data_IF_039815689930
#
_entry.id   IF_039815689930
#
_cell.length_a   1.000
_cell.length_b   1.000
_cell.length_c   1.000
_cell.angle_alpha   90.00
_cell.angle_beta   90.00
_cell.angle_gamma   90.00
#
_symmetry.space_group_name_H-M   'P 1'
#
loop_
_entity.id
_entity.type
_entity.pdbx_description
1 polymer ?
#
# COMPACT_ATOMS: atom_id res chain seq x y z
N UNK A 1 -60.44 -3.44 -5.23
CA UNK A 1 -60.20 -2.55 -4.62
C UNK A 1 -59.30 -2.54 -3.48
N UNK A 2 -59.24 -2.92 -2.25
CA UNK A 2 -58.24 -2.64 -0.97
C UNK A 2 -56.74 -3.06 -1.91
N UNK A 3 -56.76 -4.01 -2.57
CA UNK A 3 -55.63 -4.80 -3.33
C UNK A 3 -54.37 -3.92 -3.53
N UNK A 4 -55.44 -2.98 -4.93
CA UNK A 4 -54.48 -2.31 -5.78
C UNK A 4 -53.53 -0.76 -4.64
N UNK A 5 -54.88 -0.65 -3.89
CA UNK A 5 -54.76 0.71 -2.99
C UNK A 5 -53.22 -0.01 -2.11
N UNK A 6 -53.50 -1.02 -1.74
CA UNK A 6 -52.10 -2.05 -0.98
C UNK A 6 -50.80 -1.91 -2.07
N UNK A 7 -50.93 -2.52 -2.50
CA UNK A 7 -49.56 -1.58 -4.06
C UNK A 7 -49.31 -1.03 -4.25
N UNK A 8 -50.20 0.60 -4.52
CA UNK A 8 -49.93 1.53 -4.79
C UNK A 8 -49.22 2.21 -3.41
N UNK A 9 -49.41 2.04 -2.29
CA UNK A 9 -49.06 2.26 -0.84
C UNK A 9 -47.70 1.69 -1.04
N UNK A 10 -47.65 0.52 -1.08
CA UNK A 10 -46.43 -0.16 -1.00
C UNK A 10 -45.22 0.51 -1.76
N UNK A 11 -45.40 0.67 -3.37
CA UNK A 11 -44.73 1.25 -4.14
C UNK A 11 -44.26 2.56 -3.96
N UNK A 12 -45.63 3.25 -3.20
CA UNK A 12 -44.96 5.17 -2.64
C UNK A 12 -43.93 5.04 -1.57
N UNK A 13 -44.04 4.20 -0.47
CA UNK A 13 -43.13 3.81 0.34
C UNK A 13 -41.92 3.24 0.01
N UNK A 14 -41.90 2.28 -0.49
CA UNK A 14 -40.38 1.83 -1.76
C UNK A 14 -39.37 3.12 -2.24
N UNK A 15 -40.24 3.96 -2.76
CA UNK A 15 -39.96 5.13 -3.97
C UNK A 15 -39.29 6.40 -2.83
N UNK A 16 -40.21 6.55 -1.67
CA UNK A 16 -39.85 7.68 -0.68
C UNK A 16 -39.21 7.32 0.13
N UNK A 17 -38.80 5.88 0.56
CA UNK A 17 -37.74 5.51 1.37
C UNK A 17 -36.27 5.84 1.29
N UNK A 18 -35.73 5.86 -0.04
CA UNK A 18 -34.35 6.48 -0.05
C UNK A 18 -34.69 7.90 0.24
N UNK A 19 -35.15 8.39 0.25
CA UNK A 19 -35.33 10.55 0.03
C UNK A 19 -35.16 10.66 1.40
N UNK A 20 -36.05 9.73 2.33
CA UNK A 20 -35.72 9.59 3.98
C UNK A 20 -34.73 8.95 4.66
N UNK A 21 -34.03 7.97 4.34
CA UNK A 21 -32.48 7.30 4.22
C UNK A 21 -31.94 8.77 4.17
N UNK A 22 -31.71 9.36 2.74
CA UNK A 22 -31.30 10.50 2.71
C UNK A 22 -30.96 11.79 3.56
N UNK A 23 -32.11 12.09 3.99
CA UNK A 23 -32.21 13.09 4.96
C UNK A 23 -31.89 12.68 6.23
N UNK A 24 -32.52 11.76 7.05
CA UNK A 24 -32.29 11.32 8.53
C UNK A 24 -30.75 10.97 8.37
N UNK A 25 -29.89 10.45 7.47
CA UNK A 25 -28.42 10.57 7.28
C UNK A 25 -27.43 11.79 7.23
N UNK A 26 -28.22 12.59 6.48
CA UNK A 26 -27.70 14.41 6.47
C UNK A 26 -28.07 14.85 7.87
N UNK A 27 -29.01 14.83 8.91
CA UNK A 27 -29.16 15.37 9.78
C UNK A 27 -28.35 14.92 10.78
N UNK A 28 -27.56 13.24 10.91
CA UNK A 28 -26.90 12.96 11.67
C UNK A 28 -25.75 13.20 11.60
N UNK A 29 -25.29 13.46 10.32
CA UNK A 29 -24.13 13.88 9.99
C UNK A 29 -23.59 14.89 10.38
N UNK A 30 -24.41 15.90 9.96
CA UNK A 30 -24.38 17.71 10.49
C UNK A 30 -24.26 17.64 12.05
N UNK A 31 -25.53 16.72 13.12
CA UNK A 31 -25.36 17.15 14.23
C UNK A 31 -23.37 16.03 14.30
N UNK A 32 -23.04 15.18 13.96
CA UNK A 32 -21.76 14.46 14.33
C UNK A 32 -20.56 15.59 13.84
N UNK A 33 -20.45 16.62 12.62
CA UNK A 33 -19.97 17.13 12.75
C UNK A 33 -19.30 18.90 13.25
N UNK A 34 -20.82 19.22 14.27
CA UNK A 34 -20.74 20.09 14.76
C UNK A 34 -20.10 19.58 16.45
N UNK A 35 -20.41 17.79 16.67
CA UNK A 35 -19.80 17.63 18.10
C UNK A 35 -18.78 17.49 17.59
N UNK A 36 -17.86 16.89 16.59
CA UNK A 36 -16.82 17.20 16.26
C UNK A 36 -16.05 18.24 15.94
N UNK A 37 -16.37 19.49 15.40
CA UNK A 37 -15.91 20.77 15.66
C UNK A 37 -15.96 21.40 16.57
N UNK A 38 -16.84 20.95 17.80
CA UNK A 38 -16.65 21.53 19.34
C UNK A 38 -15.77 20.70 20.05
N UNK A 39 -15.43 19.36 19.25
CA UNK A 39 -14.54 18.63 20.40
C UNK A 39 -13.13 19.15 20.23
N UNK A 40 -13.14 19.07 18.85
CA UNK A 40 -11.62 20.17 17.98
C UNK A 40 -11.41 21.49 18.90
N UNK A 41 -12.09 22.06 19.00
CA UNK A 41 -12.48 23.53 19.29
C UNK A 41 -11.95 23.36 21.03
N UNK A 42 -12.54 22.70 21.84
CA UNK A 42 -12.00 22.32 23.00
C UNK A 42 -11.05 22.12 23.67
N UNK A 43 -10.46 20.99 22.33
CA UNK A 43 -8.80 20.34 22.76
C UNK A 43 -7.70 21.22 22.11
N UNK A 44 -8.42 22.67 20.96
CA UNK A 44 -7.30 23.67 21.07
C UNK A 44 -7.26 25.08 22.18
N UNK A 45 -8.38 24.93 22.92
CA UNK A 45 -8.63 25.17 24.23
C UNK A 45 -7.50 24.93 25.15
N UNK A 46 -7.31 23.86 25.16
CA UNK A 46 -6.88 23.12 26.38
C UNK A 46 -7.15 21.92 27.41
N UNK A 47 -8.65 22.16 26.85
CA UNK A 47 -9.56 20.78 27.55
C UNK A 47 -8.86 19.60 26.93
N UNK A 48 -9.65 18.29 28.25
CA UNK A 48 -9.45 17.05 27.93
C UNK A 48 -10.47 16.74 26.78
N UNK A 49 -9.90 16.20 25.86
CA UNK A 49 -10.51 15.76 24.47
C UNK A 49 -11.70 15.37 24.81
N UNK A 50 -12.64 15.55 24.27
CA UNK A 50 -14.04 14.37 24.77
C UNK A 50 -14.42 13.78 23.85
N UNK A 51 -14.17 11.99 23.62
CA UNK A 51 -14.43 11.62 22.75
C UNK A 51 -15.85 11.66 21.53
N UNK A 52 -15.44 12.19 20.47
CA UNK A 52 -16.61 12.06 19.52
C UNK A 52 -17.41 10.95 19.19
N UNK A 53 -18.55 10.63 19.10
CA UNK A 53 -19.21 9.65 18.33
C UNK A 53 -18.23 8.90 17.36
N UNK A 54 -18.68 7.83 16.66
CA UNK A 54 -18.46 7.73 15.45
C UNK A 54 -19.46 8.03 14.62
N UNK A 55 -18.39 8.47 12.95
CA UNK A 55 -19.21 8.99 12.12
C UNK A 55 -20.25 8.30 11.75
N UNK A 56 -21.45 8.77 11.16
CA UNK A 56 -22.46 8.25 10.70
C UNK A 56 -22.32 7.63 9.39
N UNK A 57 -22.26 5.81 9.06
CA UNK A 57 -22.09 5.29 8.18
C UNK A 57 -23.22 5.74 6.90
N UNK A 58 -22.66 6.09 5.63
CA UNK A 58 -23.59 6.21 4.85
C UNK A 58 -24.54 5.53 4.27
N UNK A 59 -25.88 5.73 4.01
CA UNK A 59 -26.33 4.41 3.31
C UNK A 59 -26.11 3.95 2.77
N UNK A 60 -25.30 4.47 1.46
CA UNK A 60 -24.87 3.92 0.21
C UNK A 60 -22.97 3.49 0.65
N UNK A 61 -22.38 3.17 1.74
CA UNK A 61 -21.40 2.87 1.92
C UNK A 61 -21.09 0.88 1.84
N UNK A 62 -22.09 0.40 1.65
CA UNK A 62 -22.24 -1.09 0.89
C UNK A 62 -21.97 -0.51 -0.59
N UNK A 63 -22.05 0.36 -0.98
CA UNK A 63 -22.33 0.41 -2.77
C UNK A 63 -20.63 -0.05 -3.13
N UNK A 64 -19.97 1.58 -2.42
CA UNK A 64 -18.68 1.77 -2.08
C UNK A 64 -17.80 0.95 -2.00
N UNK A 65 -18.14 -0.23 -0.64
CA UNK A 65 -17.06 -1.07 -0.34
C UNK A 65 -17.43 -1.80 -1.14
N UNK A 66 -18.60 -2.54 -1.73
CA UNK A 66 -18.93 -3.43 -2.86
C UNK A 66 -17.76 -3.22 -4.03
N UNK A 67 -17.74 -2.20 -4.72
CA UNK A 67 -16.99 -1.52 -5.57
C UNK A 67 -15.09 -1.39 -5.15
N UNK A 68 -14.73 -0.80 -4.00
CA UNK A 68 -13.70 -1.13 -3.33
C UNK A 68 -13.06 -2.48 -3.26
N UNK A 69 -13.93 -3.28 -2.68
CA UNK A 69 -13.44 -4.61 -2.48
C UNK A 69 -13.22 -5.40 -3.86
N UNK A 70 -14.19 -5.07 -5.06
CA UNK A 70 -14.65 -5.56 -6.34
C UNK A 70 -12.69 -5.45 -7.21
N UNK A 71 -12.18 -4.32 -6.62
CA UNK A 71 -11.19 -3.36 -7.37
C UNK A 71 -9.92 -3.89 -6.79
N UNK A 72 -10.17 -4.61 -5.24
CA UNK A 72 -8.82 -4.84 -4.67
C UNK A 72 -8.40 -6.58 -5.09
N UNK A 73 -10.04 -6.79 -4.69
CA UNK A 73 -10.04 -8.16 -5.52
C UNK A 73 -9.66 -9.06 -7.50
N UNK A 74 -9.50 -7.97 -8.03
CA UNK A 74 -9.69 -8.00 -9.25
C UNK A 74 -8.28 -8.52 -9.54
N UNK A 75 -8.22 -9.42 -10.39
CA UNK A 75 -6.52 -9.88 -10.72
C UNK A 75 -6.21 -9.58 -12.03
N UNK A 76 -6.77 -8.68 -12.79
CA UNK A 76 -6.77 -8.70 -14.46
C UNK A 76 -6.06 -7.33 -14.26
N UNK A 77 -6.30 -6.37 -13.55
CA UNK A 77 -6.23 -5.23 -13.34
C UNK A 77 -4.89 -4.72 -12.95
N UNK A 78 -3.92 -3.58 -13.39
CA UNK A 78 -3.36 -2.94 -12.52
C UNK A 78 -3.76 -1.77 -11.39
N UNK A 79 -3.38 -1.86 -9.79
CA UNK A 79 -3.95 -1.56 -9.01
C UNK A 79 -2.98 -1.01 -8.49
N UNK A 80 -2.94 0.51 -7.97
CA UNK A 80 -1.79 1.07 -7.27
C UNK A 80 -1.58 0.46 -5.86
N UNK A 81 -2.23 0.13 -5.50
CA UNK A 81 -2.58 -0.22 -4.17
C UNK A 81 -2.25 -1.88 -3.78
N UNK A 82 -1.35 -2.39 -5.02
CA UNK A 82 -0.69 -3.62 -5.64
C UNK A 82 0.12 -2.90 -5.69
N UNK A 83 1.48 -2.93 -5.06
CA UNK A 83 3.02 -2.02 -5.29
C UNK A 83 4.12 -2.58 -4.94
N UNK A 84 5.02 -2.57 -5.51
CA UNK A 84 6.24 -2.88 -5.05
C UNK A 84 6.95 -1.69 -5.18
N UNK A 85 7.82 -1.02 -4.23
CA UNK A 85 8.23 -0.12 -4.06
C UNK A 85 9.84 -0.02 -3.82
N UNK A 86 10.60 0.94 -5.26
CA UNK A 86 12.21 0.08 -5.14
C UNK A 86 12.66 1.54 -5.02
N UNK A 87 13.78 1.27 -5.24
CA UNK A 87 14.88 2.41 -5.23
C UNK A 87 16.30 2.58 -5.86
N UNK A 88 16.78 3.54 -6.82
CA UNK A 88 18.21 3.43 -6.66
C UNK A 88 18.85 4.72 -6.49
N UNK A 89 20.50 4.57 -6.24
CA UNK A 89 21.28 5.84 -6.47
C UNK A 89 22.06 5.41 -7.69
N UNK A 90 21.79 6.97 -8.30
CA UNK A 90 22.49 6.76 -9.66
C UNK A 90 22.91 8.41 -10.09
N UNK A 91 24.03 8.18 -10.92
CA UNK A 91 24.53 9.18 -11.14
C UNK A 91 23.82 9.97 -12.06
N UNK A 92 23.70 11.39 -12.58
CA UNK A 92 22.96 11.97 -13.71
C UNK A 92 23.65 11.08 -14.83
N UNK A 93 24.95 11.07 -15.20
CA UNK A 93 25.51 10.28 -16.54
C UNK A 93 24.63 8.68 -16.71
N UNK A 94 24.31 8.34 -15.61
CA UNK A 94 23.34 6.90 -15.69
C UNK A 94 22.18 6.91 -16.28
N UNK A 95 22.02 8.04 -16.13
CA UNK A 95 20.26 8.46 -16.59
C UNK A 95 20.10 9.22 -18.40
N UNK A 96 21.76 9.39 -18.53
CA UNK A 96 21.74 10.02 -20.21
C UNK A 96 21.42 8.49 -21.13
N UNK A 97 20.81 8.82 -21.89
CA UNK A 97 21.06 7.79 -22.99
C UNK A 97 21.87 7.72 -24.14
N UNK A 98 22.87 6.75 -24.56
CA UNK A 98 23.81 6.91 -25.19
C UNK A 98 23.96 8.34 -26.38
N UNK A 99 24.79 9.07 -26.49
CA UNK A 99 25.18 10.33 -27.48
C UNK A 99 24.38 11.50 -26.60
N UNK A 100 23.78 11.28 -25.35
CA UNK A 100 22.92 11.96 -24.85
C UNK A 100 23.75 13.24 -24.15
N UNK A 101 23.73 14.65 -24.21
CA UNK A 101 24.63 15.86 -23.42
C UNK A 101 24.71 15.61 -22.29
N UNK A 102 25.03 16.04 -21.18
CA UNK A 102 24.57 16.55 -20.40
C UNK A 102 23.38 17.63 -19.70
N UNK A 103 22.57 17.22 -19.12
CA UNK A 103 21.98 18.56 -18.65
C UNK A 103 22.73 19.73 -17.91
N UNK A 104 22.43 21.11 -17.98
CA UNK A 104 22.55 22.14 -17.35
C UNK A 104 22.79 21.80 -15.43
N UNK A 105 23.54 21.98 -14.47
CA UNK A 105 23.36 21.39 -13.42
C UNK A 105 22.29 22.00 -13.08
N UNK A 106 21.86 22.96 -13.12
CA UNK A 106 20.02 24.08 -12.51
C UNK A 106 19.07 22.82 -12.81
N UNK A 107 18.96 22.24 -13.75
CA UNK A 107 17.71 21.37 -14.27
C UNK A 107 18.34 19.73 -14.25
N UNK A 108 19.59 19.36 -13.91
CA UNK A 108 19.83 18.21 -13.69
C UNK A 108 18.61 17.59 -12.26
N UNK A 109 18.09 18.21 -10.80
CA UNK A 109 17.00 17.40 -10.33
C UNK A 109 15.78 17.59 -11.34
N UNK A 110 15.35 18.12 -11.78
CA UNK A 110 14.40 17.67 -12.95
C UNK A 110 14.27 16.84 -14.25
N UNK A 111 15.66 16.78 -14.30
CA UNK A 111 16.03 15.78 -15.57
C UNK A 111 16.22 14.29 -14.79
N UNK A 112 16.72 14.40 -13.65
CA UNK A 112 16.74 13.23 -12.90
C UNK A 112 15.29 12.25 -12.52
N UNK A 113 14.38 13.65 -12.41
CA UNK A 113 12.97 13.01 -11.95
C UNK A 113 11.87 12.71 -13.22
N UNK A 114 12.52 13.33 -14.25
CA UNK A 114 11.90 12.77 -15.57
C UNK A 114 12.45 12.09 -15.90
N UNK A 115 13.38 11.10 -15.98
CA UNK A 115 14.46 9.69 -16.09
C UNK A 115 13.78 9.02 -15.50
N UNK A 116 13.23 9.04 -13.42
CA UNK A 116 13.76 7.62 -12.86
C UNK A 116 12.52 6.52 -13.77
N UNK A 117 11.52 7.31 -13.80
CA UNK A 117 10.20 6.04 -14.44
C UNK A 117 11.02 4.97 -15.36
N UNK A 118 11.62 5.60 -16.21
CA UNK A 118 12.33 4.71 -17.72
C UNK A 118 13.00 4.26 -17.09
N UNK A 119 14.36 4.69 -16.07
CA UNK A 119 15.74 3.77 -15.74
C UNK A 119 14.76 2.50 -14.64
N UNK A 120 13.71 2.64 -13.81
CA UNK A 120 13.43 1.97 -12.41
C UNK A 120 12.32 0.75 -13.44
N UNK A 121 11.96 0.81 -14.55
CA UNK A 121 10.91 -0.08 -15.34
C UNK A 121 11.36 -1.40 -15.12
N UNK A 122 12.78 -1.31 -15.42
CA UNK A 122 13.72 -2.29 -15.70
C UNK A 122 13.16 -3.43 -14.20
N UNK A 123 12.85 -2.72 -13.43
CA UNK A 123 12.76 -3.47 -11.64
C UNK A 123 11.08 -4.55 -12.56
N UNK A 124 10.49 -4.29 -13.18
CA UNK A 124 8.95 -4.81 -13.56
C UNK A 124 9.34 -6.35 -14.07
N UNK A 125 10.82 -6.44 -14.18
CA UNK A 125 11.12 -8.08 -14.51
C UNK A 125 11.01 -8.89 -13.57
N UNK A 126 11.22 -8.82 -11.92
CA UNK A 126 11.34 -9.16 -11.08
C UNK A 126 10.01 -9.10 -10.77
N UNK A 127 8.85 -8.18 -10.76
CA UNK A 127 8.01 -8.18 -10.52
C UNK A 127 7.09 -9.08 -10.91
N UNK A 128 7.54 -8.73 -11.80
CA UNK A 128 6.45 -9.93 -13.20
C UNK A 128 7.22 -11.54 -13.12
N UNK A 129 8.16 -12.04 -13.12
CA UNK A 129 8.90 -12.95 -12.41
C UNK A 129 7.79 -13.35 -11.24
N UNK A 130 7.53 -13.19 -10.18
CA UNK A 130 6.75 -13.54 -8.96
C UNK A 130 5.50 -13.26 -8.69
N UNK A 131 5.13 -12.02 -8.88
CA UNK A 131 4.23 -11.61 -8.45
C UNK A 131 2.75 -11.16 -9.62
N UNK A 132 3.33 -10.96 -9.98
CA UNK A 132 2.49 -10.23 -11.26
C UNK A 132 2.24 -10.75 -12.72
N UNK A 133 0.96 -10.49 -13.86
CA UNK A 133 0.82 -10.98 -14.89
C UNK A 133 1.45 -9.19 -15.44
N UNK A 134 1.29 -8.61 -14.56
CA UNK A 134 1.48 -7.08 -15.54
C UNK A 134 2.20 -5.97 -14.54
N UNK A 135 2.65 -5.41 -14.76
CA UNK A 135 3.45 -4.50 -14.18
C UNK A 135 3.52 -2.99 -14.76
N UNK A 136 3.32 -2.06 -13.96
CA UNK A 136 3.61 -0.52 -14.60
C UNK A 136 3.94 0.22 -13.48
N UNK A 137 4.72 1.33 -13.75
CA UNK A 137 5.45 2.48 -12.58
C UNK A 137 4.31 3.02 -12.39
N UNK A 138 3.51 3.95 -11.39
CA UNK A 138 2.67 4.37 -10.79
C UNK A 138 2.70 5.35 -10.70
N UNK A 139 4.22 5.64 -9.79
CA UNK A 139 5.09 7.00 -9.33
C UNK A 139 6.15 6.95 -9.52
N UNK A 140 7.00 7.74 -9.52
CA UNK A 140 8.11 7.76 -9.73
C UNK A 140 8.70 9.03 -9.03
N UNK A 141 9.80 9.40 -8.33
CA UNK A 141 10.50 10.19 -8.02
C UNK A 141 11.92 10.03 -7.96
N UNK A 142 12.47 11.94 -7.66
CA UNK A 142 13.95 11.73 -7.70
C UNK A 142 13.95 12.86 -6.64
N UNK A 143 15.45 12.53 -5.51
CA UNK A 143 15.58 13.29 -4.51
C UNK A 143 17.15 13.42 -4.81
N UNK A 144 17.84 14.61 -4.77
CA UNK A 144 19.25 14.81 -4.66
C UNK A 144 20.01 14.46 -3.49
N UNK A 145 20.64 13.41 -3.09
CA UNK A 145 21.88 13.28 -2.57
C UNK A 145 23.45 13.95 -1.95
N UNK A 146 23.90 13.69 -1.07
CA UNK A 146 24.70 14.62 -0.88
C UNK A 146 25.60 15.00 -0.95
N UNK A 147 26.18 13.65 -1.45
CA UNK A 147 27.45 13.05 -2.81
C UNK A 147 27.38 13.21 -4.34
N UNK A 148 26.53 14.30 -4.52
CA UNK A 148 26.06 14.66 -5.81
C UNK A 148 25.16 13.56 -7.13
N UNK A 149 24.98 12.26 -6.52
CA UNK A 149 23.85 11.35 -6.62
C UNK A 149 22.93 11.87 -6.82
N UNK A 150 21.44 11.19 -7.14
CA UNK A 150 20.03 11.03 -7.16
C UNK A 150 19.92 9.78 -6.36
N UNK A 151 18.88 9.82 -5.89
CA UNK A 151 18.14 8.60 -5.42
C UNK A 151 16.80 8.83 -5.78
N UNK A 152 16.79 7.85 -7.06
CA UNK A 152 15.80 7.76 -7.46
C UNK A 152 14.81 6.20 -7.29
N UNK A 153 13.33 6.83 -7.21
CA UNK A 153 12.23 5.74 -6.62
C UNK A 153 11.23 5.48 -7.11
N UNK A 154 10.60 4.54 -7.46
CA UNK A 154 9.21 3.82 -7.81
C UNK A 154 8.61 3.40 -6.93
N UNK A 155 7.44 3.50 -7.54
CA UNK A 155 6.23 2.53 -7.21
C UNK A 155 5.49 1.85 -8.51
N UNK A 156 5.94 0.46 -8.70
CA UNK A 156 5.38 -0.56 -9.47
C UNK A 156 4.78 -1.06 -9.08
N UNK A 157 3.54 -0.85 -9.80
CA UNK A 157 2.06 -1.59 -9.25
C UNK A 157 1.74 -2.88 -10.42
N UNK A 158 0.71 -3.69 -10.05
CA UNK A 158 0.68 -4.58 -10.48
C UNK A 158 -0.23 -5.25 -10.79
N UNK A 159 -1.27 -5.85 -11.20
CA UNK A 159 -1.94 -7.37 -11.50
C UNK A 159 -1.81 -8.48 -10.90
N UNK A 160 -1.97 -9.26 -10.20
CA UNK A 160 -1.71 -10.54 -9.59
C UNK A 160 -1.94 -11.33 -9.88
N UNK A 161 -0.20 -12.39 -10.36
CA UNK A 161 -0.51 -13.74 -10.57
C UNK A 161 -0.73 -15.06 -9.83
N UNK A 162 -1.10 -14.58 -8.42
CA UNK A 162 -1.29 -15.52 -7.22
C UNK A 162 -3.12 -15.49 -7.23
N UNK A 163 -3.39 -16.78 -6.78
CA UNK A 163 -4.98 -16.57 -5.92
C UNK A 163 -5.35 -15.51 -5.20
N UNK A 164 -6.04 -14.50 -5.41
CA UNK A 164 -6.64 -13.75 -3.83
C UNK A 164 -7.62 -13.87 -3.03
N UNK A 165 -7.99 -15.31 -3.50
CA UNK A 165 -9.71 -15.87 -2.81
C UNK A 165 -10.66 -14.97 -3.21
N UNK A 166 -12.02 -15.16 -2.54
CA UNK A 166 -13.22 -15.02 -2.81
C UNK A 166 -13.68 -14.00 -1.98
N UNK A 167 -14.17 -12.83 -1.79
CA UNK A 167 -14.88 -12.24 -0.66
C UNK A 167 -15.93 -12.69 -0.33
N UNK A 168 -16.24 -13.23 -1.45
CA UNK A 168 -18.33 -13.18 -1.17
C UNK A 168 -18.39 -14.27 -0.30
N UNK A 169 -17.54 -14.87 0.55
CA UNK A 169 -18.12 -16.38 1.55
C UNK A 169 -18.37 -15.01 2.56
N UNK A 170 -18.12 -13.88 3.06
CA UNK A 170 -17.99 -13.17 4.75
C UNK A 170 -18.85 -12.40 4.12
N UNK A 171 -20.72 -12.54 3.96
CA UNK A 171 -21.56 -11.09 4.38
C UNK A 171 -21.11 -10.37 5.54
N UNK A 172 -20.90 -8.45 5.00
CA UNK A 172 -21.00 -7.86 5.92
C UNK A 172 -19.13 -7.51 6.27
N UNK A 173 -18.40 -8.50 6.06
CA UNK A 173 -16.99 -7.97 6.05
C UNK A 173 -16.28 -6.79 5.37
N UNK A 174 -15.01 -6.46 6.41
CA UNK A 174 -13.97 -5.55 5.76
C UNK A 174 -12.84 -5.64 5.38
N UNK A 175 -12.24 -4.97 4.49
CA UNK A 175 -10.35 -5.08 4.36
C UNK A 175 -9.81 -4.80 5.37
N UNK A 176 -9.34 -5.69 5.81
CA UNK A 176 -8.23 -5.51 7.39
C UNK A 176 -6.68 -5.87 6.45
N UNK A 177 -5.92 -4.86 7.28
CA UNK A 177 -4.83 -4.76 6.67
C UNK A 177 -3.41 -4.76 7.38
N UNK A 178 -2.28 -5.21 7.35
CA UNK A 178 -1.13 -5.24 8.73
C UNK A 178 -0.21 -5.29 7.76
N UNK A 179 1.03 -5.51 8.37
CA UNK A 179 2.24 -5.38 7.81
C UNK A 179 3.12 -6.08 8.72
N UNK A 180 4.33 -6.48 7.90
CA UNK A 180 5.19 -7.51 8.57
C UNK A 180 6.68 -7.30 7.78
N UNK A 181 7.62 -7.48 8.49
CA UNK A 181 9.05 -7.14 8.35
C UNK A 181 9.22 -8.74 7.48
N UNK A 182 9.96 -8.57 5.99
CA UNK A 182 10.26 -10.21 5.63
C UNK A 182 12.22 -9.87 6.29
N UNK A 183 12.21 -11.60 6.50
CA UNK A 183 13.50 -11.89 6.82
C UNK A 183 13.82 -11.07 8.31
N UNK A 184 12.91 -11.22 8.89
CA UNK A 184 12.80 -10.71 10.78
C UNK A 184 14.40 -11.57 11.39
N UNK A 185 14.75 -11.01 12.14
CA UNK A 185 15.76 -11.56 13.10
C UNK A 185 17.50 -11.52 12.04
N UNK A 186 17.19 -10.92 11.01
CA UNK A 186 18.81 -10.71 10.33
C UNK A 186 19.41 -9.43 10.44
N UNK A 187 20.63 -9.56 10.94
CA UNK A 187 21.44 -8.26 11.90
C UNK A 187 21.99 -7.58 10.39
N UNK A 188 22.05 -6.19 10.21
CA UNK A 188 21.80 -5.53 9.27
C UNK A 188 23.33 -5.79 8.36
N UNK A 189 24.48 -7.02 9.00
CA UNK A 189 25.40 -6.98 7.93
C UNK A 189 24.89 -8.59 7.58
N UNK A 190 24.13 -9.15 7.96
CA UNK A 190 23.80 -10.43 7.08
C UNK A 190 22.46 -10.21 6.29
N UNK A 191 21.93 -8.93 5.97
CA UNK A 191 21.08 -8.64 5.08
C UNK A 191 21.27 -8.81 3.64
N UNK A 192 20.44 -9.80 2.73
CA UNK A 192 21.23 -9.94 1.63
C UNK A 192 22.02 -8.72 0.78
N UNK A 193 22.30 -8.75 -0.32
CA UNK A 193 23.05 -7.90 -1.29
C UNK A 193 22.10 -7.53 -2.41
N UNK A 194 21.87 -5.75 -2.67
CA UNK A 194 20.90 -5.62 -3.93
C UNK A 194 21.14 -6.43 -4.90
N UNK A 195 20.57 -7.69 -5.39
CA UNK A 195 20.16 -8.32 -6.54
C UNK A 195 19.15 -8.56 -7.10
N UNK A 196 18.72 -8.92 -8.13
CA UNK A 196 17.57 -8.94 -8.71
C UNK A 196 17.49 -10.38 -8.17
N UNK A 197 17.95 -11.46 -7.49
CA UNK A 197 17.58 -12.54 -6.95
C UNK A 197 17.19 -12.23 -5.21
N UNK A 198 18.19 -11.51 -4.84
CA UNK A 198 17.95 -10.74 -3.20
C UNK A 198 15.85 -10.61 -3.46
N UNK A 199 15.64 -9.76 -4.08
CA UNK A 199 14.62 -8.91 -4.37
C UNK A 199 13.43 -9.55 -4.80
N UNK A 200 14.00 -10.81 -5.77
CA UNK A 200 12.90 -12.23 -5.76
C UNK A 200 12.62 -13.00 -4.54
N UNK A 201 13.69 -13.13 -3.49
CA UNK A 201 13.14 -13.68 -2.50
C UNK A 201 12.75 -13.22 -1.56
N UNK A 202 12.66 -11.87 -1.31
CA UNK A 202 11.35 -11.11 -0.63
C UNK A 202 9.92 -11.08 -1.44
N UNK A 203 9.70 -11.41 -2.82
CA UNK A 203 8.54 -11.63 -3.34
C UNK A 203 7.80 -13.29 -3.20
N UNK A 204 9.06 -14.02 -2.96
CA UNK A 204 8.72 -15.19 -2.85
C UNK A 204 8.14 -15.40 -1.38
N UNK A 205 9.49 -15.11 -0.56
CA UNK A 205 8.50 -15.04 1.01
C UNK A 205 7.31 -14.33 1.18
N UNK A 206 6.91 -12.77 0.66
CA UNK A 206 5.13 -12.82 0.68
C UNK A 206 4.60 -13.21 0.35
N UNK A 207 4.90 -14.19 -0.64
CA UNK A 207 3.91 -15.32 -1.32
C UNK A 207 3.82 -16.58 -0.49
N UNK A 208 4.21 -16.98 0.50
CA UNK A 208 4.38 -18.06 0.98
C UNK A 208 3.29 -17.56 2.61
N UNK A 209 3.77 -16.10 3.03
CA UNK A 209 2.77 -15.78 4.18
C UNK A 209 1.50 -15.25 3.46
N UNK A 210 1.48 -14.80 2.20
CA UNK A 210 -0.03 -14.89 1.44
C UNK A 210 -0.90 -16.09 1.59
N UNK A 211 -0.17 -17.09 1.06
CA UNK A 211 -0.54 -18.49 0.68
C UNK A 211 -0.98 -19.18 2.08
N UNK A 212 -0.09 -18.90 3.13
CA UNK A 212 -0.94 -19.61 4.73
C UNK A 212 -1.65 -18.56 5.33
N UNK A 213 -2.17 -17.12 4.63
CA UNK A 213 -2.84 -16.67 5.27
C UNK A 213 -4.24 -17.09 4.74
N UNK A 214 -3.98 -17.26 3.25
CA UNK A 214 -5.22 -17.56 2.33
C UNK A 214 -6.10 -18.74 2.91
N UNK A 215 -5.01 -19.99 3.49
CA UNK A 215 -5.51 -20.78 4.24
C UNK A 215 -6.47 -21.00 4.90
N UNK A 216 -6.43 -19.48 5.65
CA UNK A 216 -7.06 -19.35 7.31
C UNK A 216 -8.24 -19.01 7.32
N UNK A 217 -8.23 -17.96 6.29
CA UNK A 217 -8.94 -16.44 6.11
C UNK A 217 -9.63 -16.41 4.74
N UNK A 218 -9.27 -17.22 3.73
CA UNK A 218 -10.00 -17.67 2.71
C UNK A 218 -10.09 -16.67 1.95
N UNK A 219 -9.04 -15.74 2.25
CA UNK A 219 -8.33 -14.44 1.28
C UNK A 219 -7.12 -13.78 1.59
N UNK A 220 -6.28 -13.51 0.79
CA UNK A 220 -5.53 -12.73 1.49
C UNK A 220 -4.55 -12.29 -0.40
N UNK A 221 -4.50 -10.74 -0.12
CA UNK A 221 -3.45 -10.03 -1.14
C UNK A 221 -2.75 -9.04 -0.50
N UNK A 222 -1.36 -8.95 -1.39
CA UNK A 222 -0.33 -8.52 -0.92
C UNK A 222 -0.52 -6.85 -1.89
N UNK A 223 -0.67 -6.36 -0.56
CA UNK A 223 -0.51 -4.93 -1.15
C UNK A 223 0.62 -4.19 -1.47
N UNK A 224 1.44 -4.48 -0.98
CA UNK A 224 2.66 -3.82 -0.93
C UNK A 224 3.99 -3.98 -0.09
N UNK A 225 5.18 -4.51 -1.19
CA UNK A 225 6.26 -4.98 -0.71
C UNK A 225 7.29 -3.83 -0.83
N UNK A 226 7.90 -3.10 0.12
CA UNK A 226 8.62 -1.97 0.13
C UNK A 226 10.31 -2.39 0.82
N UNK A 227 10.55 -2.29 -0.43
CA UNK A 227 12.09 -2.76 -0.72
C UNK A 227 13.21 -1.49 -0.48
N UNK A 228 13.67 -1.55 0.59
CA UNK A 228 14.51 -0.55 1.29
C UNK A 228 16.05 -0.52 1.20
N UNK A 229 17.26 0.21 0.35
CA UNK A 229 18.46 0.10 0.76
C UNK A 229 18.78 0.51 2.48
N UNK A 230 19.87 -0.65 2.64
CA UNK A 230 20.45 -0.21 4.34
C UNK A 230 21.53 0.37 3.87
N UNK A 231 22.09 1.18 3.83
CA UNK A 231 23.57 1.30 3.22
C UNK A 231 24.31 2.32 4.47
N UNK A 232 25.04 1.19 5.10
CA UNK A 232 26.29 1.58 6.16
C UNK A 232 27.02 2.78 5.89
N UNK A 233 26.92 3.85 6.53
CA UNK A 233 28.00 5.20 6.24
C UNK A 233 29.22 4.44 6.53
N UNK A 234 29.75 4.61 5.56
CA UNK A 234 31.31 5.04 5.54
C UNK A 234 32.12 5.86 6.49
N UNK A 235 32.71 4.95 7.44
CA UNK A 235 33.65 5.95 8.39
C UNK A 235 34.58 6.95 7.47
N UNK A 236 34.93 8.21 8.20
CA UNK A 236 35.55 8.92 7.44
C UNK A 236 36.61 8.32 7.55
N UNK A 237 37.56 7.47 7.98
CA UNK A 237 38.88 6.98 7.55
C UNK A 237 38.77 6.10 7.17
N UNK A 238 37.84 5.31 6.43
CA UNK A 238 37.88 4.20 5.60
C UNK A 238 37.74 4.92 4.37
N UNK A 239 37.49 5.90 3.93
CA UNK A 239 37.35 6.91 2.66
C UNK A 239 38.44 8.10 2.72
N UNK A 240 39.45 8.22 3.75
CA UNK A 240 40.56 8.54 3.85
C UNK A 240 41.60 7.80 3.09
N UNK A 241 41.25 6.26 4.09
CA UNK A 241 42.50 5.56 2.98
C UNK A 241 41.52 4.84 1.51
N UNK A 242 40.95 5.42 0.97
CA UNK A 242 40.83 4.64 0.07
C UNK A 242 40.33 3.43 -0.41
N UNK A 243 39.02 3.13 0.51
CA UNK A 243 38.30 1.95 0.93
C UNK A 243 37.10 1.92 -0.37
N UNK A 244 37.11 0.86 -1.15
CA UNK A 244 35.69 0.87 -1.23
C UNK A 244 34.35 1.06 -0.64
N UNK A 245 33.38 1.62 -1.23
CA UNK A 245 32.19 1.80 -0.17
C UNK A 245 31.52 0.31 0.20
N UNK A 246 30.88 0.69 1.60
CA UNK A 246 30.31 -1.07 1.76
C UNK A 246 29.53 -1.36 0.77
N UNK A 247 29.15 -2.64 0.22
CA UNK A 247 27.83 -2.98 -0.42
C UNK A 247 26.53 -2.62 0.08
N UNK A 248 25.98 -2.23 -1.39
CA UNK A 248 24.24 -1.70 -0.64
C UNK A 248 23.65 -3.44 -0.33
N UNK A 249 22.88 -3.65 1.23
CA UNK A 249 22.30 -4.38 1.27
C UNK A 249 20.95 -3.85 1.49
N UNK A 250 20.02 -5.10 1.43
CA UNK A 250 17.98 -4.95 1.45
C UNK A 250 17.73 -4.96 2.59
N UNK A 251 16.70 -4.55 3.13
CA UNK A 251 15.50 -4.69 3.76
C UNK A 251 14.36 -4.74 3.13
N UNK A 252 12.92 -5.51 3.67
CA UNK A 252 12.02 -5.03 3.18
C UNK A 252 11.03 -5.59 4.18
N UNK A 253 10.02 -4.74 3.95
CA UNK A 253 8.79 -4.81 4.43
C UNK A 253 7.30 -5.17 3.49
N UNK A 254 6.54 -5.65 3.89
CA UNK A 254 5.40 -6.60 3.18
C UNK A 254 3.97 -6.19 3.84
N UNK A 255 3.00 -5.73 3.10
CA UNK A 255 1.89 -5.30 3.83
C UNK A 255 0.45 -6.24 2.88
N UNK A 256 -0.14 -6.76 3.85
CA UNK A 256 -1.19 -7.85 3.42
C UNK A 256 -2.51 -7.25 3.65
N UNK A 257 -3.66 -7.48 3.40
CA UNK A 257 -4.83 -7.17 3.31
C UNK A 257 -5.64 -9.09 3.05
N UNK A 258 -6.61 -8.88 4.27
CA UNK A 258 -7.87 -10.15 4.24
C UNK A 258 -9.10 -9.27 4.01
N UNK A 259 -9.94 -10.11 3.58
CA UNK A 259 -11.81 -9.62 3.45
C UNK A 259 -11.97 -10.60 4.90
N UNK A 260 -12.31 -9.75 6.35
CA UNK A 260 -12.67 -10.30 7.29
C UNK A 260 -13.33 -9.27 8.26
N UNK A 261 -14.18 -9.85 9.15
CA UNK A 261 -14.72 -8.79 9.98
C UNK A 261 -13.91 -7.75 10.86
N UNK A 262 -14.41 -6.60 9.77
CA UNK A 262 -13.33 -5.08 10.50
C UNK A 262 -13.42 -4.88 12.21
N UNK A 263 -12.71 -4.92 13.00
CA UNK A 263 -12.87 -4.70 14.12
C UNK A 263 -11.37 -5.01 14.76
N UNK A 264 -10.93 -4.40 16.17
CA UNK A 264 -10.07 -3.99 16.91
C UNK A 264 -9.17 -5.40 17.21
N UNK A 265 -10.23 -6.48 17.33
CA UNK A 265 -9.23 -8.08 17.63
C UNK A 265 -8.76 -8.57 16.41
N UNK A 266 -9.91 -8.50 15.71
CA UNK A 266 -9.04 -9.43 14.33
C UNK A 266 -7.83 -8.49 13.71
N UNK A 267 -7.99 -7.02 13.88
CA UNK A 267 -6.99 -6.39 13.83
C UNK A 267 -5.50 -6.84 14.11
N UNK A 268 -5.65 -6.82 15.57
CA UNK A 268 -4.59 -6.81 16.66
C UNK A 268 -4.19 -8.91 15.89
N UNK A 269 -5.10 -9.51 15.78
CA UNK A 269 -4.65 -11.26 15.84
C UNK A 269 -4.00 -11.14 14.33
N UNK A 270 -4.59 -10.91 13.54
CA UNK A 270 -3.97 -10.28 12.24
C UNK A 270 -2.57 -10.01 11.70
N UNK A 271 -2.12 -9.23 13.32
CA UNK A 271 -1.13 -8.18 13.30
C UNK A 271 0.24 -9.56 13.83
N UNK A 272 -0.25 -10.07 14.45
CA UNK A 272 0.45 -11.54 15.83
C UNK A 272 0.27 -12.54 14.60
N UNK A 273 -0.60 -13.00 14.00
CA UNK A 273 -0.38 -14.02 13.14
C UNK A 273 0.66 -13.54 11.84
N UNK A 274 0.72 -12.59 11.20
CA UNK A 274 1.93 -11.79 10.82
C UNK A 274 3.28 -12.15 10.79
N UNK A 275 3.38 -11.39 12.39
CA UNK A 275 4.61 -11.58 12.45
C UNK A 275 4.75 -12.53 12.95
N UNK A 276 4.24 -14.05 13.90
CA UNK A 276 4.65 -15.66 13.71
C UNK A 276 4.79 -15.96 12.30
N UNK A 277 4.18 -16.00 11.11
CA UNK A 277 4.42 -16.22 9.95
C UNK A 277 5.95 -16.20 9.64
N UNK A 278 6.20 -14.55 9.63
CA UNK A 278 7.41 -13.85 9.08
C UNK A 278 8.59 -14.34 10.14
N UNK A 279 8.11 -14.91 11.25
CA UNK A 279 9.61 -15.62 11.91
C UNK A 279 9.37 -17.02 11.75
N UNK A 280 8.95 -17.48 10.64
CA UNK A 280 8.71 -19.21 10.75
C UNK A 280 9.38 -19.23 9.20
N UNK A 281 9.36 -18.43 8.35
CA UNK A 281 9.71 -17.76 6.78
C UNK A 281 11.56 -17.58 6.59
#
# INVERSE_FOLDING_TARGET
>A
MIKWKLAVFAVGLLLASPLLLLNVWGIKTSMWAIDATRANEAALAGEAPKPVGKMPVSPFQWIRDNARVRAEFDQTAVNWRRSVYVSDSVAVEDLLTPGEASPDPAFAPLYAEARAARHLIGHCEDVLAKLGTKCAVSEASANAARDGSYTISARLSYAPSYDLGTPEKMPGGGLVTASTRLGENVSDDELPLNSAEARRGFMDQALAICESIRTRHGTCIINSISITRVVKRQRRADVEAGLPPPPVRLRATAQFTIYAKENRETQKAFREELTALAAAT
#
